data_IF_194353203731
#
_entry.id   IF_194353203731
#
_cell.length_a   1.000
_cell.length_b   1.000
_cell.length_c   1.000
_cell.angle_alpha   90.00
_cell.angle_beta   90.00
_cell.angle_gamma   90.00
#
_symmetry.space_group_name_H-M   'P 1'
#
loop_
_entity.id
_entity.type
_entity.pdbx_description
1 polymer ?
#
# COMPACT_ATOMS: atom_id res chain seq x y z
N UNK A 1 20.71 44.15 -68.03
CA UNK A 1 19.60 42.81 -68.25
C UNK A 1 20.24 42.30 -67.08
N UNK A 2 19.82 42.06 -66.02
CA UNK A 2 19.43 41.16 -64.76
C UNK A 2 19.48 41.86 -63.31
N UNK A 3 17.98 41.84 -63.16
CA UNK A 3 17.61 42.43 -62.07
C UNK A 3 18.00 41.03 -61.16
N UNK A 4 17.82 41.41 -59.65
CA UNK A 4 18.64 40.08 -58.74
C UNK A 4 16.97 40.13 -57.98
N UNK A 5 16.21 39.55 -58.00
CA UNK A 5 15.12 38.60 -57.59
C UNK A 5 15.82 38.13 -56.01
N UNK A 6 15.64 38.94 -55.13
CA UNK A 6 15.89 38.98 -53.45
C UNK A 6 14.12 38.21 -53.31
N UNK A 7 13.95 36.95 -52.93
CA UNK A 7 12.88 36.19 -52.37
C UNK A 7 13.06 36.47 -50.66
N UNK A 8 11.85 37.05 -50.39
CA UNK A 8 11.98 37.17 -48.33
C UNK A 8 11.78 35.55 -47.96
N UNK A 9 13.24 35.05 -47.21
CA UNK A 9 12.99 33.89 -46.47
C UNK A 9 11.84 33.68 -45.42
N UNK A 10 11.15 32.97 -45.89
CA UNK A 10 9.94 32.93 -44.58
C UNK A 10 10.42 33.19 -43.22
N UNK A 11 9.75 33.69 -42.51
CA UNK A 11 10.04 33.47 -40.89
C UNK A 11 8.52 33.11 -40.34
N UNK A 12 8.40 31.36 -40.19
CA UNK A 12 7.09 30.95 -39.86
C UNK A 12 7.54 30.05 -38.64
N UNK A 13 7.39 30.39 -37.63
CA UNK A 13 7.75 29.04 -36.89
C UNK A 13 8.04 29.71 -35.05
N UNK A 14 7.18 30.80 -34.44
CA UNK A 14 7.25 30.81 -33.05
C UNK A 14 6.80 29.24 -32.48
N UNK A 15 7.87 28.44 -32.13
CA UNK A 15 7.71 27.21 -31.31
C UNK A 15 6.65 27.49 -30.15
N UNK A 16 5.67 27.42 -30.24
CA UNK A 16 4.37 26.31 -28.88
C UNK A 16 5.05 25.38 -28.27
N UNK A 17 6.16 25.18 -27.70
CA UNK A 17 6.53 24.13 -26.19
C UNK A 17 5.59 24.49 -25.41
N UNK A 18 4.32 24.55 -25.20
CA UNK A 18 3.65 24.16 -24.10
C UNK A 18 4.16 22.90 -23.35
N UNK A 19 4.88 23.35 -22.12
CA UNK A 19 4.88 21.46 -21.25
C UNK A 19 4.36 21.10 -20.86
N UNK A 20 4.24 19.45 -21.11
CA UNK A 20 3.71 18.66 -21.20
C UNK A 20 4.63 18.48 -19.54
N UNK A 21 3.71 18.45 -18.50
CA UNK A 21 3.61 18.01 -17.09
C UNK A 21 3.59 16.71 -17.14
N UNK A 22 4.27 15.90 -17.29
CA UNK A 22 4.37 14.23 -16.92
C UNK A 22 4.07 14.18 -15.28
N UNK A 23 2.40 14.45 -15.28
CA UNK A 23 2.26 13.73 -14.00
C UNK A 23 2.86 11.93 -14.33
N UNK A 24 3.61 11.80 -13.52
CA UNK A 24 3.41 10.05 -12.84
C UNK A 24 2.49 10.20 -12.46
N UNK A 25 1.51 9.27 -12.48
CA UNK A 25 0.44 8.50 -11.91
C UNK A 25 1.50 8.30 -10.54
N UNK A 26 1.13 8.67 -9.44
CA UNK A 26 1.88 7.96 -8.22
C UNK A 26 1.82 6.24 -7.85
N UNK A 27 2.71 6.15 -8.45
CA UNK A 27 1.58 4.37 -7.86
C UNK A 27 1.41 3.99 -6.73
N UNK A 28 0.15 3.57 -6.55
CA UNK A 28 -1.07 3.35 -5.62
C UNK A 28 -0.06 2.59 -4.48
N UNK A 29 0.88 2.73 -4.19
CA UNK A 29 1.44 2.14 -2.75
C UNK A 29 0.80 0.94 -2.37
N UNK A 30 -0.80 1.53 -1.67
CA UNK A 30 -1.21 1.04 -0.72
C UNK A 30 -1.89 -0.04 -1.57
N UNK A 31 -2.26 0.51 -2.80
CA UNK A 31 -3.04 -1.04 -3.51
C UNK A 31 -1.94 -1.99 -3.95
N UNK A 32 -0.66 -1.78 -4.14
CA UNK A 32 0.40 -2.55 -4.43
C UNK A 32 0.66 -3.22 -2.75
N UNK A 33 0.93 -2.95 -2.09
CA UNK A 33 0.87 -3.24 -1.11
C UNK A 33 -0.55 -4.86 -0.03
N UNK A 34 -1.43 -3.91 -0.30
CA UNK A 34 -2.27 -4.57 -0.41
C UNK A 34 -2.89 -6.26 -1.26
N UNK A 35 -2.09 -6.15 -2.52
CA UNK A 35 -2.10 -6.84 -3.46
C UNK A 35 -0.92 -8.24 -3.54
N UNK A 36 -0.19 -7.38 -2.95
CA UNK A 36 1.22 -8.32 -2.23
C UNK A 36 1.09 -9.43 -0.85
N UNK A 37 0.21 -8.69 -0.06
CA UNK A 37 -0.03 -9.07 1.34
C UNK A 37 -0.98 -9.36 1.62
N UNK A 38 -2.46 -8.75 0.86
CA UNK A 38 -3.89 -8.87 1.31
C UNK A 38 -4.58 -9.65 0.59
N UNK A 39 -4.51 -9.89 -0.58
CA UNK A 39 -5.28 -10.52 -1.66
C UNK A 39 -5.22 -11.98 -1.76
N UNK A 40 -3.99 -12.85 -1.65
CA UNK A 40 -3.99 -14.03 -1.28
C UNK A 40 -5.46 -14.16 -0.46
N UNK A 41 -5.61 -13.63 0.60
CA UNK A 41 -6.88 -14.25 1.78
C UNK A 41 -8.10 -13.22 1.14
N UNK A 42 -7.99 -12.07 1.13
CA UNK A 42 -8.78 -11.17 0.63
C UNK A 42 -9.48 -10.76 -0.86
N UNK A 43 -9.03 -11.14 -1.50
CA UNK A 43 -9.18 -11.46 -2.95
C UNK A 43 -8.21 -9.61 -3.51
N UNK A 44 -8.28 -9.70 -4.59
CA UNK A 44 -7.49 -8.42 -5.25
C UNK A 44 -8.45 -7.46 -5.50
N UNK A 45 -9.66 -7.42 -5.03
CA UNK A 45 -11.19 -6.71 -5.13
C UNK A 45 -11.56 -6.61 -3.51
N UNK A 46 -10.98 -7.14 -3.16
CA UNK A 46 -10.58 -7.30 -1.10
C UNK A 46 -12.45 -7.70 -0.74
N UNK A 47 -13.10 -8.75 -1.83
CA UNK A 47 -14.37 -8.62 -0.93
C UNK A 47 -14.01 -10.25 -0.52
N UNK A 48 -13.12 -10.53 0.15
CA UNK A 48 -13.15 -11.56 0.99
C UNK A 48 -12.65 -13.24 0.11
N UNK A 49 -12.63 -12.68 -1.19
CA UNK A 49 -12.30 -14.19 -2.17
C UNK A 49 -11.07 -14.10 -2.63
N UNK A 50 -10.26 -14.25 -2.21
CA UNK A 50 -8.99 -14.24 -1.96
C UNK A 50 -8.71 -15.78 -2.90
N UNK A 51 -7.91 -16.32 -3.36
CA UNK A 51 -7.44 -17.34 -3.95
C UNK A 51 -7.51 -18.70 -2.90
N UNK A 52 -6.91 -18.11 -1.54
CA UNK A 52 -6.56 -19.12 -0.40
C UNK A 52 -8.16 -18.84 0.58
N UNK A 53 -9.10 -18.34 0.06
CA UNK A 53 -10.21 -18.04 1.63
C UNK A 53 -10.99 -19.21 1.77
N UNK A 54 -10.84 -20.09 0.62
CA UNK A 54 -12.36 -21.27 0.77
C UNK A 54 -11.21 -22.09 1.50
N UNK A 55 -9.88 -22.28 1.85
CA UNK A 55 -9.45 -22.84 2.52
C UNK A 55 -9.35 -22.53 4.13
N UNK A 56 -9.82 -21.30 4.72
CA UNK A 56 -9.63 -21.06 6.13
C UNK A 56 -11.01 -21.23 6.96
N UNK A 57 -10.88 -21.52 8.36
CA UNK A 57 -11.81 -21.71 9.06
C UNK A 57 -12.47 -20.76 9.35
N UNK A 58 -12.48 -19.69 9.04
CA UNK A 58 -13.07 -18.18 8.98
C UNK A 58 -12.57 -17.97 7.86
N UNK A 59 -14.02 -17.47 6.88
CA UNK A 59 -13.76 -16.83 5.50
C UNK A 59 -13.55 -14.91 5.80
N UNK A 60 -12.60 -14.45 5.16
CA UNK A 60 -12.32 -13.46 5.08
C UNK A 60 -13.26 -12.65 4.84
N UNK A 61 -13.25 -11.03 5.80
CA UNK A 61 -14.82 -10.62 5.58
C UNK A 61 -14.54 -9.50 4.11
N UNK A 62 -15.25 -8.99 3.85
CA UNK A 62 -15.08 -7.81 2.15
C UNK A 62 -15.16 -7.06 3.17
N UNK A 63 -13.59 -6.48 2.83
CA UNK A 63 -13.23 -5.66 3.46
C UNK A 63 -13.85 -3.79 2.52
N UNK A 64 -14.63 -4.31 0.88
CA UNK A 64 -14.81 -2.91 1.03
C UNK A 64 -16.17 -2.24 2.01
N UNK A 65 -16.72 -3.10 2.72
CA UNK A 65 -17.97 -2.85 3.28
C UNK A 65 -17.84 -2.70 5.05
N UNK A 66 -16.55 -2.02 4.70
CA UNK A 66 -16.30 -1.76 6.39
C UNK A 66 -16.89 -0.49 7.00
N UNK A 67 -16.38 0.30 6.12
CA UNK A 67 -17.60 1.69 6.46
C UNK A 67 -19.03 2.11 6.69
N UNK A 68 -19.77 0.93 6.01
CA UNK A 68 -20.97 0.37 6.05
C UNK A 68 -21.17 -0.46 7.38
N UNK A 69 -20.62 -1.39 7.00
CA UNK A 69 -20.96 -2.01 8.40
C UNK A 69 -20.62 -1.27 9.96
N UNK A 70 -20.07 0.39 9.77
CA UNK A 70 -19.38 0.62 11.25
C UNK A 70 -20.16 2.32 10.77
N UNK A 71 -21.43 2.55 10.59
CA UNK A 71 -22.33 3.74 10.26
C UNK A 71 -21.93 4.54 9.39
N UNK A 72 -21.61 4.34 8.16
CA UNK A 72 -20.61 4.94 7.31
C UNK A 72 -19.84 6.05 7.51
N UNK A 73 -18.81 5.43 8.87
CA UNK A 73 -17.23 5.81 9.26
C UNK A 73 -16.59 4.39 9.22
N UNK A 74 -15.31 4.87 8.17
CA UNK A 74 -14.35 4.07 8.22
C UNK A 74 -13.55 3.85 9.06
N UNK A 75 -14.07 2.16 10.30
CA UNK A 75 -12.90 2.92 11.65
C UNK A 75 -11.02 2.30 11.20
N UNK A 76 -10.51 3.20 11.26
CA UNK A 76 -8.73 3.84 10.93
C UNK A 76 -7.91 2.90 11.92
N UNK A 77 -8.38 3.19 13.45
CA UNK A 77 -7.85 2.64 14.14
C UNK A 77 -7.73 0.79 14.69
N UNK A 78 -9.34 0.51 14.16
CA UNK A 78 -9.18 -0.71 14.45
C UNK A 78 -9.08 -1.94 13.27
N UNK A 79 -9.22 -0.83 12.48
CA UNK A 79 -8.03 -1.81 10.85
C UNK A 79 -6.81 -1.66 11.10
N UNK A 80 -6.19 -0.97 11.60
CA UNK A 80 -4.98 -0.74 11.77
C UNK A 80 -4.20 -1.56 12.68
N UNK A 81 -4.48 -1.53 13.39
CA UNK A 81 -4.63 -2.85 14.96
C UNK A 81 -5.02 -4.13 14.71
N UNK A 82 -5.81 -4.02 13.86
CA UNK A 82 -6.10 -5.98 13.52
C UNK A 82 -4.83 -6.13 11.78
N UNK A 83 -4.34 -5.17 11.24
CA UNK A 83 -3.56 -5.37 10.35
C UNK A 83 -2.13 -5.60 11.45
N UNK A 84 -1.75 -4.63 12.26
CA UNK A 84 -0.36 -4.85 13.40
C UNK A 84 -0.45 -6.11 14.04
N UNK A 85 -1.44 -6.82 14.56
CA UNK A 85 -1.71 -7.66 15.32
C UNK A 85 -0.46 -7.63 16.44
N UNK A 86 -0.14 -7.21 16.49
CA UNK A 86 1.22 -7.09 17.78
C UNK A 86 0.15 -7.35 19.21
N UNK A 87 -0.85 -6.57 18.82
CA UNK A 87 -1.63 -6.52 20.69
C UNK A 87 -2.28 -7.57 20.72
N UNK A 88 -2.42 -8.95 20.60
CA UNK A 88 -2.88 -9.96 20.74
C UNK A 88 -3.48 -10.09 22.35
N UNK A 89 -4.15 -10.23 22.45
CA UNK A 89 -4.63 -10.99 24.00
C UNK A 89 -4.45 -12.38 23.80
N UNK A 90 -3.67 -12.94 24.71
CA UNK A 90 -3.01 -15.18 24.44
C UNK A 90 -4.45 -15.56 25.07
N UNK A 91 -5.45 -14.91 25.47
CA UNK A 91 -6.65 -15.51 25.84
C UNK A 91 -7.56 -16.24 24.52
N UNK A 92 -7.32 -15.24 23.29
CA UNK A 92 -8.30 -15.53 21.93
C UNK A 92 -7.73 -16.53 21.04
N UNK A 93 -7.12 -17.38 21.36
CA UNK A 93 -6.44 -17.80 20.69
C UNK A 93 -5.43 -17.81 19.52
N UNK A 94 -5.27 -18.76 18.36
CA UNK A 94 -4.64 -18.47 17.24
C UNK A 94 -5.32 -17.14 16.43
N UNK A 95 -4.13 -16.37 16.20
CA UNK A 95 -4.67 -15.44 14.81
C UNK A 95 -5.05 -15.43 13.82
N UNK A 96 -6.75 -15.43 13.21
CA UNK A 96 -7.36 -15.27 11.93
C UNK A 96 -6.19 -14.46 10.64
N UNK A 97 -5.80 -13.67 11.00
CA UNK A 97 -4.50 -13.20 10.25
C UNK A 97 -3.36 -13.31 10.67
N UNK A 98 -2.54 -12.98 9.77
CA UNK A 98 -0.83 -12.51 9.84
C UNK A 98 -0.73 -11.39 11.01
N UNK A 99 0.08 -11.59 11.74
CA UNK A 99 0.99 -10.66 12.39
C UNK A 99 1.52 -9.65 11.63
N UNK A 100 1.25 -9.07 10.71
CA UNK A 100 1.79 -8.05 9.69
C UNK A 100 2.77 -6.99 10.28
N UNK A 101 2.37 -5.93 11.98
CA UNK A 101 3.24 -5.65 12.21
C UNK A 101 4.93 -6.49 12.57
N UNK A 102 4.59 -7.96 12.80
CA UNK A 102 6.27 -8.47 12.55
C UNK A 102 6.61 -8.65 11.47
N UNK A 103 5.80 -9.29 10.46
CA UNK A 103 6.02 -9.28 8.56
C UNK A 103 6.52 -8.44 8.34
N UNK A 104 6.52 -6.90 8.24
CA UNK A 104 6.67 -5.43 7.29
C UNK A 104 7.82 -5.06 8.46
N UNK A 105 8.58 -5.51 9.31
CA UNK A 105 9.95 -5.47 10.05
C UNK A 105 10.92 -5.96 9.15
N UNK A 106 11.56 -4.68 8.75
CA UNK A 106 12.74 -5.28 7.54
C UNK A 106 13.37 -6.78 8.02
N UNK A 107 13.67 -6.47 9.35
CA UNK A 107 14.62 -7.24 9.91
C UNK A 107 13.78 -8.73 10.04
N UNK A 108 13.10 -8.87 10.76
CA UNK A 108 12.17 -10.28 11.33
C UNK A 108 12.09 -10.98 9.71
N UNK A 109 11.73 -10.49 8.58
CA UNK A 109 11.48 -10.47 7.29
C UNK A 109 12.76 -11.80 6.63
N UNK A 110 14.00 -11.34 7.34
CA UNK A 110 15.17 -11.73 6.74
C UNK A 110 14.93 -13.27 7.10
N UNK A 111 15.08 -13.76 5.95
CA UNK A 111 15.61 -15.77 5.63
C UNK A 111 16.75 -16.16 6.60
N UNK A 112 17.36 -15.61 7.90
CA UNK A 112 17.56 -15.89 9.41
C UNK A 112 17.68 -15.25 10.23
N UNK A 113 18.07 -15.83 11.68
CA UNK A 113 17.93 -15.33 12.93
C UNK A 113 19.07 -13.97 12.98
N UNK A 114 18.23 -13.10 13.17
CA UNK A 114 19.49 -11.98 13.41
C UNK A 114 19.81 -12.14 15.20
N UNK A 115 21.24 -11.77 15.34
CA UNK A 115 21.37 -12.11 16.92
C UNK A 115 20.99 -11.19 17.79
N UNK A 116 19.83 -11.19 18.37
CA UNK A 116 19.43 -10.55 19.27
C UNK A 116 20.43 -9.44 20.29
N UNK A 117 21.57 -10.18 20.49
CA UNK A 117 22.59 -8.83 21.22
C UNK A 117 22.91 -8.36 19.97
N UNK A 118 23.03 -8.37 18.67
CA UNK A 118 23.44 -7.44 17.74
C UNK A 118 22.19 -6.52 17.51
N UNK A 119 20.85 -6.88 17.28
CA UNK A 119 20.08 -6.41 17.37
C UNK A 119 19.61 -5.34 17.79
N UNK A 120 20.06 -5.60 19.68
CA UNK A 120 19.61 -4.56 20.80
C UNK A 120 20.96 -3.51 20.62
N UNK A 121 21.96 -3.27 19.38
CA UNK A 121 22.68 -2.54 19.33
C UNK A 121 22.95 -1.65 17.70
N UNK A 122 21.59 -2.17 16.92
CA UNK A 122 21.28 -1.55 15.82
C UNK A 122 20.49 -0.41 16.12
N UNK A 123 21.13 0.70 15.68
CA UNK A 123 20.79 2.60 15.96
C UNK A 123 19.62 2.92 14.78
N UNK A 124 19.54 1.88 13.67
CA UNK A 124 18.28 1.77 13.00
C UNK A 124 17.03 1.54 13.27
N UNK A 125 17.19 1.09 14.58
CA UNK A 125 16.19 -0.39 15.37
C UNK A 125 15.16 0.49 15.22
N UNK A 126 14.75 1.79 15.48
CA UNK A 126 13.42 2.93 15.52
C UNK A 126 12.88 2.72 14.17
N UNK A 127 13.76 3.01 13.21
CA UNK A 127 13.01 3.28 12.15
C UNK A 127 12.48 2.23 11.17
N UNK A 128 13.04 0.71 11.97
CA UNK A 128 12.12 -0.30 11.51
C UNK A 128 10.58 -0.15 11.99
N UNK A 129 9.80 0.66 12.95
CA UNK A 129 8.65 0.91 13.34
C UNK A 129 7.97 2.00 12.52
N UNK A 130 9.03 3.04 11.84
CA UNK A 130 7.96 4.06 11.27
C UNK A 130 7.99 3.31 9.33
N UNK A 131 9.01 2.05 9.06
CA UNK A 131 8.69 0.84 8.13
C UNK A 131 7.15 0.24 8.26
N UNK A 132 7.25 -0.37 9.27
CA UNK A 132 6.23 -0.80 10.18
C UNK A 132 4.71 0.02 10.09
N UNK A 133 4.92 1.07 10.10
CA UNK A 133 3.80 1.97 10.35
C UNK A 133 3.38 2.51 9.34
N UNK A 134 4.43 2.91 7.99
CA UNK A 134 4.35 3.43 6.84
C UNK A 134 3.42 2.54 5.61
N UNK A 135 3.83 1.18 6.04
CA UNK A 135 3.28 0.05 5.31
C UNK A 135 1.97 -0.36 5.90
N UNK A 136 1.71 -0.15 7.06
CA UNK A 136 0.53 -0.54 7.45
C UNK A 136 -0.47 0.92 7.10
N UNK A 137 -0.05 1.87 7.34
CA UNK A 137 -0.74 3.23 6.90
C UNK A 137 -1.20 3.29 5.51
N UNK A 138 -0.39 2.71 4.18
CA UNK A 138 -0.68 2.49 2.94
C UNK A 138 -1.50 1.45 2.78
N UNK A 139 -1.54 0.87 3.11
CA UNK A 139 -2.91 -0.22 3.35
C UNK A 139 -4.27 0.36 3.61
N UNK A 140 -4.13 0.76 5.10
CA UNK A 140 -5.40 1.33 5.65
C UNK A 140 -5.93 2.30 4.67
N UNK A 141 -5.31 3.38 4.10
CA UNK A 141 -5.83 4.48 3.46
C UNK A 141 -6.35 3.97 1.75
N UNK A 142 -5.45 3.04 1.32
CA UNK A 142 -6.42 2.35 0.30
C UNK A 142 -7.71 1.36 0.56
N UNK A 143 -7.62 0.62 1.75
CA UNK A 143 -9.08 -0.04 2.14
C UNK A 143 -10.02 1.28 2.41
N UNK A 144 -9.50 2.34 2.94
CA UNK A 144 -10.65 3.70 3.17
C UNK A 144 -10.95 4.29 1.77
N UNK A 145 -10.35 4.09 0.66
CA UNK A 145 -10.40 4.84 -0.93
C UNK A 145 -11.31 3.68 -1.53
N UNK A 146 -11.57 2.25 -1.03
CA UNK A 146 -12.07 1.55 -1.51
C UNK A 146 -13.60 1.38 -1.45
N UNK A 147 -14.10 1.62 -0.17
CA UNK A 147 -15.58 1.38 0.71
C UNK A 147 -16.17 1.84 -0.41
N UNK A 148 -17.14 1.05 -0.53
CA UNK A 148 -18.54 0.89 -1.43
C UNK A 148 -19.57 2.31 -0.62
N UNK A 149 -20.10 3.21 -0.68
CA UNK A 149 -20.66 4.18 -0.76
C UNK A 149 -22.29 3.53 -0.52
#
# INVERSE_FOLDING_TARGET
>A
MMSHCIKPLMIAGLTAVFAAVAHAEDADVGKAEFLASCASCHGADGKGKGPVSVQLKVPPSDLTSLAKNNNGVFPINDVYESIDGRRAISAHGTHEMPIWGDRFNPVKSLPHIVDPTYDALDPSRDLREVVVRTRILAIVDYLNRIQQK
#
